data_IF_869625653292
#
_entry.id   IF_869625653292
#
_cell.length_a   1.000
_cell.length_b   1.000
_cell.length_c   1.000
_cell.angle_alpha   90.00
_cell.angle_beta   90.00
_cell.angle_gamma   90.00
#
_symmetry.space_group_name_H-M   'P 1'
#
loop_
_entity.id
_entity.type
_entity.pdbx_description
1 polymer ?
#
# COMPACT_ATOMS: atom_id res chain seq x y z
N UNK A 1 13.38 -3.96 19.27
CA UNK A 1 11.99 -4.10 18.69
C UNK A 1 12.12 -5.13 16.93
N UNK A 2 11.44 -6.11 16.91
CA UNK A 2 11.50 -6.52 15.38
C UNK A 2 10.90 -6.08 14.35
N UNK A 3 10.62 -4.92 14.14
CA UNK A 3 9.97 -3.54 13.10
C UNK A 3 11.18 -2.29 13.59
N UNK A 4 11.18 -2.03 12.71
CA UNK A 4 11.84 -0.34 12.34
C UNK A 4 10.89 0.63 12.96
N UNK A 5 11.98 1.63 13.54
CA UNK A 5 10.93 2.98 13.79
C UNK A 5 9.81 3.57 13.09
N UNK A 6 10.61 3.80 11.45
CA UNK A 6 9.54 4.05 10.34
C UNK A 6 8.89 3.22 9.56
N UNK A 7 7.60 3.19 9.28
CA UNK A 7 6.62 2.30 8.74
C UNK A 7 6.34 2.93 7.25
N UNK A 8 6.76 2.58 6.23
CA UNK A 8 5.89 3.38 5.00
C UNK A 8 4.56 3.07 4.58
N UNK A 9 4.29 1.68 4.86
CA UNK A 9 3.07 1.38 4.75
C UNK A 9 2.56 -0.08 5.26
N UNK A 10 1.25 -0.32 5.31
CA UNK A 10 0.89 -1.76 6.12
C UNK A 10 -0.13 -2.08 5.41
N UNK A 11 -0.53 -3.34 4.93
CA UNK A 11 -1.85 -3.98 5.20
C UNK A 11 -1.92 -5.73 5.71
N UNK A 12 -3.12 -5.72 5.93
CA UNK A 12 -3.59 -7.02 6.40
C UNK A 12 -4.06 -8.05 5.43
N UNK A 13 -3.67 -9.18 5.01
CA UNK A 13 -4.46 -10.44 4.09
C UNK A 13 -5.61 -10.51 4.88
N UNK A 14 -6.59 -10.08 4.44
CA UNK A 14 -8.13 -10.35 5.33
C UNK A 14 -8.54 -12.24 5.00
N UNK A 15 -7.80 -12.79 3.96
CA UNK A 15 -7.79 -14.49 3.85
C UNK A 15 -6.93 -15.27 5.44
N UNK A 16 -5.53 -14.80 5.28
CA UNK A 16 -4.56 -15.29 6.76
C UNK A 16 -4.51 -14.47 7.92
N UNK A 17 -4.73 -13.49 7.68
CA UNK A 17 -4.77 -12.79 8.94
C UNK A 17 -3.45 -12.20 9.59
N UNK A 18 -2.71 -11.62 8.59
CA UNK A 18 -1.30 -11.83 8.42
C UNK A 18 -0.85 -10.43 7.98
N UNK A 19 -0.23 -9.53 9.10
CA UNK A 19 0.50 -8.17 8.64
C UNK A 19 1.56 -8.14 8.04
N UNK A 20 1.67 -7.32 7.13
CA UNK A 20 3.11 -7.37 5.92
C UNK A 20 2.68 -5.44 6.76
N UNK A 21 4.50 -5.23 6.71
CA UNK A 21 4.91 -3.92 7.36
C UNK A 21 5.93 -3.42 6.19
N UNK A 22 6.05 -2.43 5.52
CA UNK A 22 6.74 -2.19 4.50
C UNK A 22 7.67 -0.71 5.22
N UNK A 23 9.19 -0.90 5.10
CA UNK A 23 9.82 0.09 5.70
C UNK A 23 11.28 0.15 4.03
N UNK A 24 11.56 0.85 3.61
CA UNK A 24 12.34 1.34 2.83
C UNK A 24 12.03 0.17 1.54
N UNK A 25 12.78 -0.77 0.73
CA UNK A 25 13.51 -1.91 0.15
C UNK A 25 12.90 -2.82 1.00
N UNK A 26 12.59 -2.92 2.34
CA UNK A 26 12.19 -4.12 2.93
C UNK A 26 10.63 -4.29 3.37
N UNK A 27 10.00 -5.47 3.78
CA UNK A 27 9.14 -6.17 4.56
C UNK A 27 9.07 -6.56 5.55
N UNK A 28 8.10 -6.73 6.26
CA UNK A 28 8.15 -7.94 7.38
C UNK A 28 6.64 -8.42 7.52
N UNK A 29 6.35 -9.60 8.15
CA UNK A 29 5.55 -10.58 8.00
C UNK A 29 4.60 -10.71 9.00
N UNK A 30 4.19 -10.23 9.82
CA UNK A 30 3.83 -10.62 11.18
C UNK A 30 2.89 -11.65 11.15
N UNK A 31 2.49 -12.60 12.10
CA UNK A 31 1.46 -13.70 12.02
C UNK A 31 0.82 -13.47 13.47
N UNK A 32 0.61 -12.67 14.63
CA UNK A 32 0.07 -12.86 15.70
C UNK A 32 1.04 -13.34 16.88
N UNK A 33 1.59 -14.32 16.49
CA UNK A 33 2.86 -15.02 17.20
C UNK A 33 4.27 -14.63 17.17
N UNK A 34 4.64 -14.15 15.83
CA UNK A 34 5.90 -14.21 15.52
C UNK A 34 6.34 -13.57 14.48
N UNK A 35 7.42 -12.46 14.04
CA UNK A 35 7.57 -11.72 12.94
C UNK A 35 8.73 -12.65 12.11
N UNK A 36 8.13 -12.67 10.67
CA UNK A 36 9.19 -13.33 9.09
C UNK A 36 9.91 -11.99 8.44
N UNK A 37 10.87 -11.34 8.92
CA UNK A 37 11.09 -10.63 8.20
C UNK A 37 12.99 -9.62 8.62
N UNK A 38 13.36 -8.90 8.18
CA UNK A 38 13.08 -8.19 7.07
C UNK A 38 13.42 -9.00 5.71
N UNK A 39 12.81 -9.25 4.68
CA UNK A 39 12.94 -9.65 3.38
C UNK A 39 12.97 -8.76 2.25
N UNK A 40 13.79 -8.48 1.35
CA UNK A 40 13.67 -7.40 -0.19
C UNK A 40 12.46 -7.63 -0.68
N UNK A 41 11.64 -6.32 -0.74
CA UNK A 41 10.54 -6.11 -1.62
C UNK A 41 10.67 -6.55 -3.01
N UNK A 42 11.76 -7.02 -3.49
CA UNK A 42 11.91 -7.60 -5.09
C UNK A 42 11.61 -9.36 -4.88
N UNK A 43 11.12 -9.67 -3.53
CA UNK A 43 10.62 -11.08 -3.23
C UNK A 43 9.12 -10.86 -3.16
N UNK A 44 8.80 -9.98 -3.51
CA UNK A 44 7.29 -9.68 -3.77
C UNK A 44 7.43 -9.46 -5.61
N UNK A 45 8.57 -9.65 -6.48
CA UNK A 45 8.54 -9.31 -7.51
C UNK A 45 8.14 -7.40 -7.80
N UNK A 46 8.73 -6.97 -7.08
CA UNK A 46 8.43 -5.48 -7.28
C UNK A 46 9.81 -5.02 -8.14
N UNK A 47 10.40 -4.17 -8.70
CA UNK A 47 11.65 -4.15 -9.59
C UNK A 47 12.43 -3.38 -8.45
N UNK A 48 14.44 -3.95 -9.03
CA UNK A 48 14.98 -3.57 -7.91
C UNK A 48 15.12 -1.39 -8.21
N UNK A 49 14.52 -0.98 -9.00
CA UNK A 49 14.34 0.14 -8.85
C UNK A 49 13.30 0.66 -7.79
N UNK A 50 12.60 0.36 -7.29
CA UNK A 50 11.68 0.29 -6.17
C UNK A 50 11.90 0.86 -5.09
N UNK A 51 12.42 2.13 -4.28
CA UNK A 51 12.74 2.44 -2.68
C UNK A 51 12.05 1.98 -1.92
N UNK A 52 10.55 2.17 -2.08
CA UNK A 52 9.72 2.31 -0.68
C UNK A 52 8.45 1.68 -1.55
N UNK A 53 7.37 1.27 -0.62
CA UNK A 53 5.60 1.02 -1.09
C UNK A 53 4.90 2.29 0.30
N UNK A 54 4.25 3.31 -0.29
CA UNK A 54 3.99 3.85 0.50
C UNK A 54 2.68 4.11 0.64
N UNK A 55 2.63 2.92 0.24
CA UNK A 55 0.92 2.76 0.43
C UNK A 55 0.28 1.47 0.21
N UNK A 56 -0.53 0.43 0.57
CA UNK A 56 -1.37 -0.58 0.30
C UNK A 56 -2.84 -0.42 0.10
N UNK A 57 -3.60 -0.94 -0.59
CA UNK A 57 -5.27 -0.91 -0.99
C UNK A 57 -5.39 -2.70 -0.87
N UNK A 58 -6.24 -3.39 -0.60
CA UNK A 58 -6.93 -4.71 -0.47
C UNK A 58 -7.74 -4.50 -1.89
N UNK A 59 -7.63 -5.34 -2.45
CA UNK A 59 -8.61 -5.50 -3.47
C UNK A 59 -9.05 -6.70 -3.91
N UNK A 60 -10.65 -7.09 -3.25
CA UNK A 60 -10.92 -8.57 -3.24
C UNK A 60 -10.06 -9.80 -2.47
N UNK A 61 -10.23 -10.85 -2.58
CA UNK A 61 -9.70 -11.84 -1.94
C UNK A 61 -8.06 -12.38 -2.54
N UNK A 62 -6.90 -11.82 -1.48
CA UNK A 62 -5.98 -12.69 -1.98
C UNK A 62 -4.75 -11.49 -2.94
N UNK A 63 -5.76 -10.16 -3.69
CA UNK A 63 -5.00 -9.54 -4.20
C UNK A 63 -4.68 -7.92 -3.26
N UNK A 64 -3.62 -7.31 -3.47
CA UNK A 64 -2.98 -6.36 -2.93
C UNK A 64 -3.02 -5.30 -3.85
N UNK A 65 -2.94 -3.88 -3.98
CA UNK A 65 -2.21 -2.95 -4.78
C UNK A 65 -1.44 -2.30 -3.73
N UNK A 66 0.20 -2.39 -4.07
CA UNK A 66 1.50 -1.52 -3.35
C UNK A 66 1.28 -0.52 -4.33
N UNK A 67 1.34 0.74 -3.92
CA UNK A 67 1.75 1.69 -4.27
C UNK A 67 3.20 2.49 -4.27
N UNK A 68 3.76 2.71 -5.18
CA UNK A 68 5.30 3.80 -5.37
C UNK A 68 5.48 4.76 -6.07
N UNK A 69 5.87 5.76 -5.79
CA UNK A 69 5.70 7.00 -6.59
C UNK A 69 4.34 6.79 -7.03
N UNK A 70 4.35 7.86 -8.57
CA UNK A 70 3.42 7.59 -9.45
C UNK A 70 2.65 6.45 -9.75
N UNK A 71 3.12 5.38 -9.33
CA UNK A 71 2.78 3.92 -10.08
C UNK A 71 1.85 3.05 -8.71
N UNK A 72 1.35 2.27 -9.55
CA UNK A 72 0.87 1.00 -8.68
C UNK A 72 1.02 -0.18 -9.18
N UNK A 73 1.11 -1.50 -8.39
CA UNK A 73 1.76 -3.00 -8.65
C UNK A 73 0.28 -3.35 -7.87
N UNK A 74 -0.06 -4.81 -8.84
CA UNK A 74 -1.14 -5.75 -7.83
C UNK A 74 -0.11 -7.02 -7.71
N UNK A 75 -0.29 -6.95 -6.12
CA UNK A 75 0.42 -8.51 -6.01
C UNK A 75 -0.32 -9.63 -5.23
N UNK A 76 -0.60 -10.69 -6.26
CA UNK A 76 -0.76 -11.79 -5.52
C UNK A 76 -0.18 -12.02 -4.32
N UNK A 77 -1.03 -12.43 -3.28
CA UNK A 77 -0.59 -12.76 -1.68
C UNK A 77 -0.44 -14.12 -1.72
N UNK A 78 -1.07 -14.97 -2.04
CA UNK A 78 -0.61 -16.35 -2.34
C UNK A 78 0.45 -16.42 -2.60
N UNK A 79 0.64 -16.19 -3.60
CA UNK A 79 1.89 -16.32 -4.99
C UNK A 79 3.44 -15.42 -4.47
N UNK A 80 3.03 -14.65 -3.88
CA UNK A 80 3.84 -13.54 -3.51
C UNK A 80 4.67 -12.85 -4.40
N UNK A 81 3.80 -12.52 -5.39
CA UNK A 81 4.02 -12.22 -7.20
C UNK A 81 3.39 -10.56 -7.59
N UNK A 82 3.65 -10.13 -7.89
CA UNK A 82 2.80 -9.00 -9.02
C UNK A 82 2.89 -9.93 -10.05
N UNK A 83 1.58 -9.33 -10.35
CA UNK A 83 0.24 -10.13 -11.77
C UNK A 83 1.18 -8.92 -12.97
N UNK A 84 1.42 -9.65 -14.48
CA UNK A 84 1.59 -9.16 -15.37
C UNK A 84 0.59 -7.87 -15.65
N UNK A 85 1.55 -7.16 -16.81
CA UNK A 85 0.72 -5.99 -16.75
C UNK A 85 0.47 -4.91 -15.55
N UNK A 86 1.46 -5.02 -14.65
CA UNK A 86 1.98 -3.92 -13.91
C UNK A 86 3.39 -2.94 -14.04
N UNK A 87 4.05 -2.61 -13.71
CA UNK A 87 2.99 -1.24 -12.79
C UNK A 87 2.18 -0.55 -13.93
N UNK A 88 0.93 0.14 -13.04
CA UNK A 88 0.05 1.30 -13.51
C UNK A 88 0.27 2.26 -13.23
N UNK A 89 0.28 3.79 -13.72
CA UNK A 89 -0.15 5.22 -13.23
C UNK A 89 -1.18 4.76 -12.28
N UNK A 90 -0.87 5.53 -11.59
CA UNK A 90 -2.03 6.03 -9.99
C UNK A 90 -3.26 6.83 -10.63
N UNK A 91 -3.19 7.86 -11.68
CA UNK A 91 -3.97 8.45 -12.16
C UNK A 91 -4.85 8.07 -13.25
N UNK A 92 -4.18 6.92 -13.77
CA UNK A 92 -4.88 5.87 -14.81
C UNK A 92 -6.25 5.32 -14.13
N UNK A 93 -6.33 5.13 -13.14
CA UNK A 93 -7.13 4.04 -12.54
C UNK A 93 -7.96 4.91 -11.18
N UNK A 94 -7.08 5.78 -10.62
CA UNK A 94 -7.31 6.43 -9.30
C UNK A 94 -7.57 7.86 -9.52
N UNK A 95 -8.36 8.51 -10.86
CA UNK A 95 -7.98 9.93 -10.93
C UNK A 95 -8.73 11.21 -10.11
N UNK A 96 -7.87 11.97 -10.11
CA UNK A 96 -8.30 13.17 -8.88
C UNK A 96 -7.80 12.83 -7.75
N UNK A 97 -6.64 12.27 -7.28
CA UNK A 97 -5.47 12.11 -6.07
C UNK A 97 -4.64 12.64 -6.83
N UNK A 98 -3.77 13.24 -5.58
CA UNK A 98 -1.78 13.25 -6.08
C UNK A 98 -1.60 12.03 -6.51
N UNK A 99 -0.48 11.83 -7.46
CA UNK A 99 -0.14 11.07 -7.97
C UNK A 99 0.88 10.11 -7.05
N UNK A 100 1.25 11.39 -6.55
CA UNK A 100 3.06 11.24 -5.24
C UNK A 100 2.41 11.18 -3.29
N UNK A 101 1.55 10.61 -3.47
CA UNK A 101 0.86 10.29 -2.00
C UNK A 101 1.90 9.36 -1.44
N UNK A 102 2.23 9.89 -0.16
CA UNK A 102 3.02 9.64 0.57
C UNK A 102 2.66 8.56 1.81
N UNK A 103 0.81 8.26 2.03
CA UNK A 103 0.27 7.32 2.12
C UNK A 103 -1.04 7.19 1.39
N UNK A 104 -1.11 5.63 1.05
CA UNK A 104 -2.39 5.27 0.91
C UNK A 104 -2.74 4.29 1.52
N UNK A 105 -4.04 4.23 2.18
CA UNK A 105 -4.70 3.32 3.36
C UNK A 105 -6.43 3.20 2.85
N UNK A 106 -6.80 2.14 3.03
CA UNK A 106 -8.12 2.02 3.09
C UNK A 106 -8.85 2.01 4.38
N UNK A 107 -10.03 2.85 5.14
CA UNK A 107 -10.12 3.01 5.95
C UNK A 107 -12.07 3.27 5.63
N UNK A 108 -13.05 2.71 6.67
CA UNK A 108 -14.53 2.52 6.99
C UNK A 108 -14.99 2.73 5.21
N UNK A 109 -14.58 1.48 4.11
CA UNK A 109 -15.33 1.24 2.79
C UNK A 109 -15.02 2.32 2.01
N UNK A 110 -13.57 3.25 2.35
CA UNK A 110 -13.41 4.66 1.25
C UNK A 110 -11.49 4.64 1.27
N UNK A 111 -10.91 5.08 0.40
CA UNK A 111 -9.56 4.99 0.07
C UNK A 111 -9.30 6.42 0.20
N UNK A 112 -8.06 6.47 0.93
CA UNK A 112 -7.59 7.55 1.46
C UNK A 112 -5.99 8.00 0.94
N UNK A 113 -6.04 8.99 -0.13
CA UNK A 113 -4.75 9.21 -0.48
C UNK A 113 -3.79 10.20 0.36
N UNK A 114 -2.74 10.09 0.96
CA UNK A 114 -2.21 11.59 1.82
C UNK A 114 -1.32 12.18 0.61
N UNK A 115 -1.38 13.38 1.08
CA UNK A 115 0.12 14.26 0.88
C UNK A 115 0.17 15.50 1.71
N UNK A 116 1.33 15.37 1.82
CA UNK A 116 1.32 16.53 3.33
C UNK A 116 0.71 16.79 4.11
N UNK A 117 -0.14 17.69 4.29
CA UNK A 117 -1.06 17.63 5.60
C UNK A 117 -2.36 17.48 4.95
N UNK A 118 -2.75 16.63 3.99
CA UNK A 118 -3.82 16.83 3.15
C UNK A 118 -4.21 15.27 2.76
N UNK A 119 -5.80 14.93 2.46
CA UNK A 119 -5.85 13.73 2.07
C UNK A 119 -7.55 13.89 1.23
N UNK A 120 -6.93 13.22 0.54
CA UNK A 120 -7.93 13.21 -0.56
C UNK A 120 -8.88 12.08 -0.59
N UNK A 121 -10.48 11.56 -0.17
CA UNK A 121 -10.66 10.56 0.31
C UNK A 121 -11.80 9.87 -0.99
N UNK A 122 -11.38 8.91 -1.72
CA UNK A 122 -12.39 8.67 -2.74
C UNK A 122 -13.05 7.32 -2.27
N UNK A 123 -14.54 7.19 -2.95
CA UNK A 123 -15.55 6.11 -2.31
C UNK A 123 -15.43 4.90 -3.88
N UNK A 124 -16.40 4.15 -3.59
CA UNK A 124 -15.93 2.84 -4.30
C UNK A 124 -16.44 2.84 -5.83
N UNK A 125 -17.01 4.00 -6.00
CA UNK A 125 -17.17 4.51 -7.30
C UNK A 125 -16.33 5.01 -7.98
N UNK A 126 -14.73 5.51 -7.46
CA UNK A 126 -13.77 5.96 -7.36
C UNK A 126 -13.64 7.39 -7.81
N UNK A 127 -14.51 8.36 -7.21
CA UNK A 127 -14.64 9.33 -7.36
C UNK A 127 -13.98 10.22 -5.42
N UNK A 128 -13.57 11.07 -6.29
CA UNK A 128 -13.07 12.09 -4.52
C UNK A 128 -14.51 12.81 -4.27
N UNK A 129 -14.67 12.41 -3.28
CA UNK A 129 -15.73 12.99 -2.25
C UNK A 129 -15.70 13.94 -1.18
N UNK A 130 -13.81 14.47 -0.59
CA UNK A 130 -13.77 14.72 -0.28
C UNK A 130 -12.41 14.92 0.00
N UNK A 131 -11.98 16.09 0.41
CA UNK A 131 -10.58 16.47 0.51
C UNK A 131 -10.45 17.12 1.57
N UNK A 132 -9.74 17.19 2.10
CA UNK A 132 -9.57 17.32 4.05
C UNK A 132 -8.00 17.66 4.33
N UNK A 133 -7.46 17.72 5.32
CA UNK A 133 -6.50 17.79 6.57
C UNK A 133 -6.40 16.65 7.32
N UNK A 134 -5.00 16.22 7.74
CA UNK A 134 -4.61 15.78 8.98
C UNK A 134 -4.19 16.76 10.17
N UNK A 135 -5.06 16.12 10.78
CA UNK A 135 -4.67 17.33 12.01
C UNK A 135 -3.74 15.80 12.78
N UNK A 136 -2.43 16.99 13.78
CA UNK A 136 -2.01 16.22 14.84
C UNK A 136 -2.56 16.91 15.69
N UNK A 137 -3.29 15.99 16.59
CA UNK A 137 -3.19 16.30 18.33
C UNK A 137 -2.11 16.28 19.07
#
# INVERSE_FOLDING_TARGET
PALPAVIDSAFEDVLTKKLYFFSGTRFWVYTGQSVLGPRSIEKLGLPSNIQKVEGALQRGKGKVLLFSGENFWRLDVKARKIDRGYPRFTDAVFGGVPNDAHDVFQYKGHFYFCRDRFYWRMNSRRQVDRVGYVKYD
#
